data_IF_805903995810
#
_entry.id   IF_805903995810
#
_cell.length_a   1.000
_cell.length_b   1.000
_cell.length_c   1.000
_cell.angle_alpha   90.00
_cell.angle_beta   90.00
_cell.angle_gamma   90.00
#
_symmetry.space_group_name_H-M   'P 1'
#
loop_
_entity.id
_entity.type
_entity.pdbx_description
1 polymer ?
#
# COMPACT_ATOMS: atom_id res chain seq x y z
N UNK A 1 56.27 -20.94 17.60
CA UNK A 1 56.94 -20.19 16.62
C UNK A 1 56.88 -21.32 15.94
N UNK A 2 57.04 -20.59 14.33
CA UNK A 2 56.98 -21.28 12.98
C UNK A 2 57.48 -20.36 12.43
N UNK A 3 58.17 -20.85 10.91
CA UNK A 3 58.79 -19.70 10.35
C UNK A 3 58.75 -19.93 8.94
N UNK A 4 58.38 -18.87 8.00
CA UNK A 4 58.47 -18.48 6.60
C UNK A 4 59.48 -17.43 6.02
N UNK A 5 60.00 -17.92 5.49
CA UNK A 5 61.05 -17.65 4.07
C UNK A 5 60.73 -17.99 2.95
N UNK A 6 60.18 -17.45 2.14
CA UNK A 6 61.12 -17.79 0.43
C UNK A 6 60.08 -16.37 -0.09
N UNK A 7 60.96 -14.87 -0.22
CA UNK A 7 61.75 -15.01 -1.96
C UNK A 7 62.04 -15.81 -3.04
N UNK A 8 60.77 -15.03 -3.95
CA UNK A 8 61.84 -13.54 -4.23
C UNK A 8 60.76 -13.17 -5.59
N UNK A 9 60.60 -12.27 -6.00
CA UNK A 9 61.46 -11.22 -6.87
C UNK A 9 61.21 -9.79 -7.28
N UNK A 10 61.72 -8.90 -8.35
CA UNK A 10 61.91 -7.69 -8.87
C UNK A 10 60.64 -7.59 -10.21
N UNK A 11 60.23 -6.56 -10.50
CA UNK A 11 60.57 -5.51 -12.27
C UNK A 11 60.40 -4.33 -11.53
N UNK A 12 60.77 -3.35 -12.62
CA UNK A 12 61.03 -1.83 -12.15
C UNK A 12 61.03 -1.51 -13.58
N UNK A 13 59.24 -0.62 -14.12
CA UNK A 13 59.23 0.47 -15.06
C UNK A 13 58.86 1.63 -15.03
N UNK A 14 59.70 2.85 -14.82
CA UNK A 14 60.08 3.68 -15.33
C UNK A 14 58.53 4.57 -15.78
N UNK A 15 58.95 6.30 -15.67
CA UNK A 15 58.09 7.28 -15.61
C UNK A 15 58.76 7.60 -17.36
N UNK A 16 57.85 8.24 -17.59
CA UNK A 16 58.26 9.57 -19.20
C UNK A 16 57.49 10.31 -19.15
N UNK A 17 57.43 11.60 -19.48
CA UNK A 17 56.39 12.77 -20.37
C UNK A 17 56.59 13.24 -21.52
N UNK A 18 56.01 13.27 -22.61
CA UNK A 18 56.31 14.11 -23.38
C UNK A 18 55.19 15.04 -24.05
N UNK A 19 55.26 15.95 -24.74
CA UNK A 19 54.31 17.07 -25.20
C UNK A 19 54.05 17.35 -26.23
N UNK A 20 52.19 17.51 -26.68
CA UNK A 20 51.83 18.54 -27.47
C UNK A 20 52.60 18.37 -28.95
N UNK A 21 51.35 18.44 -29.64
CA UNK A 21 51.35 18.84 -31.37
C UNK A 21 50.10 19.47 -31.58
N UNK A 22 49.81 20.28 -32.64
CA UNK A 22 48.66 20.98 -32.49
C UNK A 22 48.11 21.11 -34.14
N UNK A 23 46.71 21.12 -34.12
CA UNK A 23 46.05 21.59 -35.19
C UNK A 23 44.47 21.92 -34.63
N UNK A 24 44.15 22.85 -35.34
CA UNK A 24 43.04 23.92 -35.11
C UNK A 24 41.54 24.00 -35.79
N UNK A 25 40.79 24.37 -35.61
CA UNK A 25 39.31 24.76 -36.18
C UNK A 25 38.43 23.72 -36.48
N UNK A 26 36.75 24.26 -35.75
CA UNK A 26 36.78 25.41 -35.19
C UNK A 26 35.34 24.85 -34.33
N UNK A 27 34.67 25.44 -32.87
CA UNK A 27 33.37 25.10 -32.25
C UNK A 27 32.60 26.39 -32.74
N UNK A 28 31.27 25.34 -32.69
CA UNK A 28 30.40 26.39 -33.02
C UNK A 28 29.40 27.25 -31.88
N UNK A 29 29.16 28.48 -31.91
CA UNK A 29 28.43 29.45 -30.93
C UNK A 29 26.98 29.55 -31.47
N UNK A 30 25.93 29.47 -30.84
CA UNK A 30 25.93 30.25 -29.43
C UNK A 30 24.54 29.86 -28.50
N UNK A 31 24.32 29.92 -27.79
CA UNK A 31 22.94 30.68 -27.02
C UNK A 31 22.83 29.86 -25.38
N UNK A 32 23.37 30.70 -24.26
CA UNK A 32 23.34 30.56 -23.05
C UNK A 32 22.54 31.54 -22.70
N UNK A 33 21.10 31.49 -22.14
CA UNK A 33 20.51 32.83 -22.09
C UNK A 33 20.79 32.88 -20.17
N UNK A 34 21.75 34.17 -20.23
CA UNK A 34 21.48 34.77 -18.95
C UNK A 34 20.87 35.75 -18.59
N UNK A 35 20.26 35.35 -17.51
CA UNK A 35 18.85 36.68 -17.02
C UNK A 35 19.71 37.13 -15.67
N UNK A 36 19.67 38.52 -15.28
CA UNK A 36 20.39 38.95 -14.18
C UNK A 36 19.33 40.04 -13.55
N UNK A 37 19.43 39.67 -12.01
CA UNK A 37 18.30 40.95 -11.89
C UNK A 37 18.53 42.16 -11.60
N UNK A 38 17.25 42.92 -12.15
CA UNK A 38 17.22 44.43 -11.59
C UNK A 38 15.98 44.89 -10.54
N UNK A 39 16.90 45.52 -9.18
CA UNK A 39 16.16 45.99 -8.28
C UNK A 39 15.23 47.59 -8.76
N UNK A 40 14.16 47.55 -8.44
CA UNK A 40 13.67 49.09 -8.47
C UNK A 40 12.98 48.58 -7.59
N UNK A 41 13.66 50.32 -6.58
CA UNK A 41 12.58 50.19 -5.49
C UNK A 41 11.57 51.69 -5.91
N UNK A 42 10.49 51.02 -5.02
CA UNK A 42 9.36 52.33 -4.73
C UNK A 42 8.61 52.56 -3.50
N UNK A 43 9.60 53.72 -3.12
CA UNK A 43 9.03 54.05 -1.66
C UNK A 43 8.31 55.54 -2.15
N UNK A 44 6.74 55.16 -1.21
CA UNK A 44 5.96 56.01 -1.21
C UNK A 44 5.47 56.77 0.00
N UNK A 45 5.37 57.49 0.89
CA UNK A 45 5.26 57.93 2.11
C UNK A 45 4.63 59.30 2.18
N UNK A 46 3.57 59.45 3.07
CA UNK A 46 3.02 60.58 4.05
C UNK A 46 2.38 60.42 5.31
N UNK A 47 2.36 60.85 6.09
CA UNK A 47 1.11 61.54 7.52
C UNK A 47 -0.02 61.20 7.03
N UNK A 48 -0.87 61.63 8.02
CA UNK A 48 -0.75 61.36 9.56
C UNK A 48 -2.41 61.12 10.04
N UNK A 49 -2.57 60.79 11.06
CA UNK A 49 -3.36 61.83 12.18
C UNK A 49 -3.66 60.77 13.80
N UNK A 50 -3.70 61.21 14.80
CA UNK A 50 -3.91 61.64 16.38
C UNK A 50 -5.26 60.54 16.31
N UNK A 51 -4.79 59.35 17.48
CA UNK A 51 -5.32 59.80 18.52
C UNK A 51 -4.75 59.30 19.81
N UNK A 52 -5.12 60.10 21.04
CA UNK A 52 -4.70 59.29 22.11
C UNK A 52 -5.27 57.93 22.56
N UNK A 53 -4.92 56.92 23.33
CA UNK A 53 -5.34 57.43 24.95
C UNK A 53 -4.50 56.56 25.77
N UNK A 54 -4.32 56.62 27.07
CA UNK A 54 -3.67 56.49 28.19
C UNK A 54 -3.42 54.55 28.35
N UNK A 55 -2.90 54.13 28.82
CA UNK A 55 -2.47 53.92 30.49
C UNK A 55 -1.14 53.04 30.50
N UNK A 56 -0.23 52.73 31.66
CA UNK A 56 0.09 52.12 32.03
C UNK A 56 0.27 50.87 32.82
N UNK A 57 1.29 50.14 32.65
CA UNK A 57 1.63 48.86 33.40
C UNK A 57 1.46 49.26 34.96
N UNK A 58 0.97 47.80 35.64
CA UNK A 58 1.30 47.64 36.89
C UNK A 58 1.42 46.33 37.43
N UNK A 59 2.74 45.41 38.06
CA UNK A 59 2.71 43.87 38.17
C UNK A 59 2.09 44.00 39.85
N UNK A 60 1.95 42.86 39.99
CA UNK A 60 1.37 42.48 40.97
C UNK A 60 1.06 41.68 41.69
N UNK A 61 1.75 40.59 42.94
CA UNK A 61 1.14 39.42 43.31
C UNK A 61 0.12 39.14 44.75
N UNK A 62 -0.68 38.35 44.60
CA UNK A 62 -0.66 37.35 45.57
C UNK A 62 -1.78 36.27 45.46
N UNK A 63 -1.78 35.47 46.46
CA UNK A 63 -1.90 34.12 46.76
C UNK A 63 -3.97 33.92 46.73
N UNK A 64 -4.47 32.49 46.82
CA UNK A 64 -5.60 32.04 47.42
C UNK A 64 -7.21 32.58 46.81
N UNK A 65 -7.48 31.68 46.03
CA UNK A 65 -8.81 31.24 46.09
C UNK A 65 -9.06 29.59 45.52
N UNK A 66 -10.23 29.16 46.34
CA UNK A 66 -10.70 27.34 46.94
C UNK A 66 -11.16 26.88 45.51
N UNK A 67 -10.94 25.70 45.65
CA UNK A 67 -12.14 24.62 45.03
C UNK A 67 -13.25 25.21 44.17
N UNK A 68 -13.79 24.70 43.42
CA UNK A 68 -14.76 23.97 43.36
C UNK A 68 -14.50 22.34 42.31
N UNK A 69 -15.14 21.60 42.86
CA UNK A 69 -14.76 20.16 41.94
C UNK A 69 -15.93 19.99 40.98
N UNK A 70 -15.46 20.72 40.07
CA UNK A 70 -16.36 20.38 38.51
C UNK A 70 -15.92 18.86 38.13
N UNK A 71 -17.58 18.36 37.95
CA UNK A 71 -17.27 16.75 37.75
C UNK A 71 -16.72 16.87 36.04
N UNK A 72 -15.87 15.94 35.54
CA UNK A 72 -15.57 15.53 34.54
C UNK A 72 -16.46 14.67 33.86
N UNK A 73 -17.50 15.11 33.73
CA UNK A 73 -18.64 14.20 32.80
C UNK A 73 -18.32 14.51 31.38
N UNK A 74 -17.34 12.93 30.99
CA UNK A 74 -16.75 12.74 29.96
C UNK A 74 -18.03 12.75 28.76
N UNK A 75 -17.92 13.55 27.79
CA UNK A 75 -18.73 13.48 26.35
C UNK A 75 -17.91 11.94 26.42
N UNK A 76 -19.33 11.10 25.85
CA UNK A 76 -19.20 9.56 25.35
C UNK A 76 -19.67 9.89 23.66
N UNK A 77 -18.42 10.18 23.47
CA UNK A 77 -18.74 10.52 21.69
C UNK A 77 -19.04 9.48 21.08
N UNK A 78 -20.17 9.23 20.82
CA UNK A 78 -20.85 7.92 19.97
C UNK A 78 -20.74 8.18 18.48
N UNK A 79 -19.72 8.88 18.12
CA UNK A 79 -19.44 9.36 16.88
C UNK A 79 -19.46 7.83 15.70
N UNK A 80 -20.31 7.05 16.04
CA UNK A 80 -20.86 6.02 14.96
C UNK A 80 -21.48 6.69 13.68
N UNK A 81 -22.54 7.47 13.83
CA UNK A 81 -23.01 7.99 12.58
C UNK A 81 -22.01 8.80 11.55
N UNK A 82 -21.00 9.07 11.56
CA UNK A 82 -20.20 9.69 10.71
C UNK A 82 -19.22 8.63 9.92
N UNK A 83 -19.15 7.44 10.25
CA UNK A 83 -18.47 6.51 9.35
C UNK A 83 -18.82 5.70 8.44
N UNK A 84 -20.31 5.65 8.44
CA UNK A 84 -20.78 4.84 7.49
C UNK A 84 -20.73 5.19 5.87
N UNK A 85 -20.42 6.68 5.55
CA UNK A 85 -20.52 6.96 4.25
C UNK A 85 -19.24 7.67 3.81
N UNK A 86 -17.66 6.57 4.79
CA UNK A 86 -16.57 7.13 4.09
C UNK A 86 -16.12 6.53 3.06
N UNK A 87 -16.94 4.71 2.42
CA UNK A 87 -16.81 4.31 1.50
C UNK A 87 -17.53 3.74 0.93
N UNK A 88 -18.78 4.46 0.80
CA UNK A 88 -19.47 4.44 -0.54
C UNK A 88 -19.21 4.40 -1.73
N UNK A 89 -18.91 5.25 -2.07
CA UNK A 89 -17.76 6.44 -3.36
C UNK A 89 -16.61 4.51 -3.62
N UNK A 90 -16.08 3.91 -2.96
CA UNK A 90 -15.41 2.85 -3.47
C UNK A 90 -16.14 1.17 -3.58
N UNK A 91 -17.10 1.18 -2.45
CA UNK A 91 -18.33 0.42 -3.13
C UNK A 91 -18.62 0.61 -4.17
N UNK A 92 -19.68 1.90 -4.71
CA UNK A 92 -19.68 1.88 -5.62
C UNK A 92 -19.01 1.53 -6.89
N UNK A 93 -17.93 1.90 -7.20
CA UNK A 93 -16.94 1.72 -8.08
C UNK A 93 -16.51 0.29 -8.30
N UNK A 94 -16.53 -0.59 -7.06
CA UNK A 94 -16.15 -1.76 -7.16
C UNK A 94 -16.99 -2.82 -7.48
N UNK A 95 -18.64 -2.59 -6.89
CA UNK A 95 -19.66 -3.36 -7.27
C UNK A 95 -20.16 -3.15 -8.81
N UNK A 96 -19.76 -1.78 -9.57
CA UNK A 96 -19.95 -1.51 -10.84
C UNK A 96 -18.83 -2.06 -11.44
N UNK A 97 -18.09 -2.64 -10.98
CA UNK A 97 -16.51 -3.19 -11.77
C UNK A 97 -16.08 -2.54 -12.53
N UNK A 98 -15.68 -1.09 -11.73
CA UNK A 98 -15.00 0.29 -12.75
C UNK A 98 -13.77 0.31 -11.61
N UNK A 99 -13.02 -0.95 -11.57
CA UNK A 99 -11.79 -1.19 -10.74
C UNK A 99 -10.42 0.20 -10.99
N UNK A 100 -10.74 0.60 -12.20
CA UNK A 100 -9.67 1.88 -12.49
C UNK A 100 -10.15 3.58 -11.03
N UNK A 101 -11.37 3.42 -11.47
CA UNK A 101 -12.03 4.44 -10.79
C UNK A 101 -12.03 3.86 -9.31
N UNK A 102 -12.36 2.86 -8.34
CA UNK A 102 -11.63 2.67 -7.35
C UNK A 102 -10.74 2.48 -7.22
N UNK A 103 -9.35 1.95 -7.84
CA UNK A 103 -8.02 2.49 -7.24
C UNK A 103 -7.77 3.85 -7.35
N UNK A 104 -8.00 4.82 -7.83
CA UNK A 104 -8.34 6.30 -7.41
C UNK A 104 -8.78 6.70 -6.30
N UNK A 105 -10.10 6.00 -6.35
CA UNK A 105 -10.27 6.34 -4.82
C UNK A 105 -9.85 5.72 -3.83
N UNK A 106 -8.87 4.31 -4.04
CA UNK A 106 -8.59 4.13 -2.78
C UNK A 106 -7.70 4.38 -2.42
N UNK A 107 -6.64 5.15 -3.41
CA UNK A 107 -5.44 6.03 -3.33
C UNK A 107 -6.12 7.18 -2.29
N UNK A 108 -6.97 7.79 -2.55
CA UNK A 108 -7.48 9.03 -1.95
C UNK A 108 -8.17 8.66 -1.13
N UNK A 109 -8.33 7.68 -0.35
CA UNK A 109 -8.65 7.07 1.12
C UNK A 109 -7.67 7.06 1.59
N UNK A 110 -6.31 6.52 1.16
CA UNK A 110 -5.25 6.41 2.08
C UNK A 110 -4.79 7.34 2.65
N UNK A 111 -5.15 8.79 1.15
CA UNK A 111 -3.94 9.57 1.48
C UNK A 111 -5.29 11.11 2.48
N UNK A 112 -6.42 10.05 2.93
CA UNK A 112 -7.53 10.88 3.76
C UNK A 112 -6.93 10.52 4.99
N UNK A 113 -6.93 9.28 5.41
CA UNK A 113 -6.57 8.11 6.47
C UNK A 113 -5.56 8.13 7.21
N UNK A 114 -4.46 8.88 6.27
CA UNK A 114 -3.09 9.32 6.58
C UNK A 114 -2.76 10.51 7.25
N UNK A 115 -4.35 11.05 7.37
CA UNK A 115 -4.03 12.43 8.08
C UNK A 115 -3.68 14.10 7.17
N UNK A 116 -3.97 15.13 7.77
CA UNK A 116 -4.12 16.37 7.09
C UNK A 116 -2.94 16.65 6.22
N UNK A 117 -1.59 16.05 6.77
CA UNK A 117 -0.47 16.38 6.04
C UNK A 117 -0.11 15.70 4.98
N UNK A 118 -0.74 14.50 4.76
CA UNK A 118 -1.11 13.70 3.31
C UNK A 118 -2.31 14.02 2.32
N UNK A 119 -2.81 14.92 3.17
CA UNK A 119 -3.95 15.12 2.35
C UNK A 119 -3.39 16.94 1.62
N UNK A 120 -2.84 17.12 2.40
CA UNK A 120 -1.78 18.50 2.05
C UNK A 120 -0.42 18.47 0.89
N UNK A 121 -0.22 17.36 0.90
CA UNK A 121 1.00 17.01 -0.37
C UNK A 121 0.68 15.91 -1.61
N UNK A 122 -0.80 15.56 -1.25
CA UNK A 122 -1.47 14.64 -2.43
C UNK A 122 -1.22 13.14 -2.47
N UNK A 123 0.00 12.69 -1.38
CA UNK A 123 0.26 11.38 -1.38
C UNK A 123 0.75 11.09 0.09
N UNK A 124 0.88 9.61 0.22
CA UNK A 124 1.11 9.33 1.91
C UNK A 124 2.72 8.68 1.83
N UNK A 125 3.53 9.56 2.90
CA UNK A 125 4.72 8.47 3.32
C UNK A 125 4.82 7.21 4.27
N UNK A 126 5.74 6.71 3.93
CA UNK A 126 5.61 5.25 4.81
C UNK A 126 5.29 5.06 6.06
N UNK A 127 5.83 5.75 6.33
CA UNK A 127 6.00 6.85 7.93
C UNK A 127 4.80 6.88 8.55
N UNK A 128 3.52 7.42 7.32
CA UNK A 128 2.17 7.87 8.08
C UNK A 128 1.67 6.66 7.77
N UNK A 129 2.13 5.70 7.33
CA UNK A 129 0.91 4.25 6.99
C UNK A 129 0.49 3.78 8.95
N UNK A 130 1.31 4.00 9.50
CA UNK A 130 1.05 3.63 11.20
C UNK A 130 -0.18 4.52 11.99
N UNK A 131 -0.47 5.27 11.08
CA UNK A 131 -1.43 6.16 11.68
C UNK A 131 -2.85 5.51 10.92
N UNK A 132 -3.00 4.79 9.68
CA UNK A 132 -4.21 4.51 8.84
C UNK A 132 -4.72 3.60 9.95
N UNK A 133 -6.15 3.91 10.67
CA UNK A 133 -6.33 2.76 11.20
C UNK A 133 -7.08 1.85 11.26
N UNK A 134 -6.41 0.38 12.07
CA UNK A 134 -6.82 -1.27 11.25
C UNK A 134 -7.98 -1.37 10.98
N UNK A 135 -9.24 -0.86 11.20
CA UNK A 135 -10.65 -1.14 11.11
C UNK A 135 -10.89 -0.49 9.65
N UNK A 136 -10.40 0.87 8.99
CA UNK A 136 -10.67 1.20 8.04
C UNK A 136 -9.95 1.05 7.12
N UNK A 137 -8.30 0.16 6.96
CA UNK A 137 -7.78 -0.45 6.28
C UNK A 137 -8.29 -1.62 5.88
N UNK A 138 -8.43 -2.61 7.04
CA UNK A 138 -9.40 -3.43 6.53
C UNK A 138 -10.45 -3.46 5.90
N UNK A 139 -11.39 -2.21 6.55
CA UNK A 139 -12.73 -2.28 5.26
C UNK A 139 -12.19 -1.56 3.55
N UNK A 140 -11.66 -1.43 3.31
CA UNK A 140 -10.70 -1.24 2.13
C UNK A 140 -10.79 -2.57 1.71
N UNK A 141 -9.79 -3.36 2.24
CA UNK A 141 -9.58 -4.70 1.42
C UNK A 141 -10.53 -5.87 1.46
N UNK A 142 -11.46 -5.84 2.66
CA UNK A 142 -12.89 -6.51 2.63
C UNK A 142 -13.52 -6.36 1.04
N UNK A 143 -13.97 -4.89 0.82
CA UNK A 143 -14.54 -4.39 -0.34
C UNK A 143 -13.72 -4.53 -1.49
N UNK A 144 -12.41 -5.01 -1.60
CA UNK A 144 -11.76 -4.94 -2.62
C UNK A 144 -11.92 -7.07 -2.82
N UNK A 145 -11.48 -7.66 -2.12
CA UNK A 145 -11.97 -8.75 -1.96
C UNK A 145 -13.33 -9.39 -2.18
N UNK A 146 -14.63 -8.51 -1.97
CA UNK A 146 -15.89 -9.08 -1.84
C UNK A 146 -16.12 -8.97 -3.10
N UNK A 147 -15.43 -7.75 -3.99
CA UNK A 147 -15.60 -7.35 -5.09
C UNK A 147 -15.01 -7.67 -6.53
N UNK A 148 -14.02 -8.79 -5.94
CA UNK A 148 -13.51 -9.39 -7.22
C UNK A 148 -12.75 -10.71 -6.56
N UNK A 149 -13.98 -11.68 -6.59
CA UNK A 149 -14.15 -12.96 -5.98
C UNK A 149 -12.63 -13.59 -5.36
N UNK A 150 -11.79 -12.45 -4.05
CA UNK A 150 -10.81 -12.63 -3.39
C UNK A 150 -9.32 -12.36 -4.41
N UNK A 151 -9.79 -12.15 -5.77
CA UNK A 151 -8.90 -11.88 -6.60
C UNK A 151 -7.51 -10.64 -6.28
N UNK A 152 -8.24 -9.05 -5.36
CA UNK A 152 -7.69 -8.42 -5.53
C UNK A 152 -7.76 -7.74 -3.85
N UNK A 153 -6.87 -7.09 -3.55
CA UNK A 153 -6.45 -6.57 -2.12
C UNK A 153 -5.54 -6.75 -1.59
N UNK A 154 -4.82 -5.86 -0.45
CA UNK A 154 -3.88 -5.25 0.20
C UNK A 154 -3.41 -6.64 0.84
N UNK A 155 -4.44 -7.84 1.24
CA UNK A 155 -3.84 -9.07 2.36
C UNK A 155 -3.54 -10.37 1.16
N UNK A 156 -4.61 -10.19 -0.14
CA UNK A 156 -4.04 -10.78 -1.06
C UNK A 156 -2.60 -10.89 -1.51
N UNK A 157 -2.18 -9.41 -1.88
CA UNK A 157 -1.10 -8.78 -1.87
C UNK A 157 0.23 -9.32 -1.31
N UNK A 158 0.09 -9.43 0.07
CA UNK A 158 0.61 -9.89 1.58
C UNK A 158 1.06 -10.95 1.44
N UNK A 159 0.07 -12.21 1.08
CA UNK A 159 -0.20 -13.54 1.02
C UNK A 159 0.74 -13.83 -0.37
N UNK A 160 0.95 -13.06 -1.48
CA UNK A 160 1.26 -13.52 -2.27
C UNK A 160 3.69 -13.00 -2.18
N UNK A 161 3.45 -11.72 -1.17
CA UNK A 161 4.79 -11.12 -0.99
C UNK A 161 4.87 -11.76 0.01
N UNK A 162 5.11 -12.24 1.31
CA UNK A 162 5.27 -13.55 2.22
C UNK A 162 5.56 -15.05 1.66
N UNK A 163 4.65 -15.53 1.13
CA UNK A 163 4.59 -16.70 0.62
C UNK A 163 4.59 -17.08 -0.68
N UNK A 164 4.74 -16.77 -1.26
CA UNK A 164 4.59 -16.72 -3.20
C UNK A 164 5.97 -16.34 -3.51
N UNK A 165 6.97 -15.82 -2.64
CA UNK A 165 8.02 -14.98 -3.28
C UNK A 165 8.92 -14.65 -2.24
N UNK A 166 8.96 -14.88 -1.41
CA UNK A 166 9.83 -14.47 0.40
C UNK A 166 10.34 -13.48 0.01
N UNK A 167 9.73 -12.21 0.28
CA UNK A 167 9.54 -10.44 0.53
C UNK A 167 10.49 -10.38 -0.31
N UNK A 168 10.95 -10.73 -1.75
CA UNK A 168 11.55 -10.38 -2.95
C UNK A 168 10.31 -9.31 -4.04
N UNK A 169 10.92 -8.14 -4.27
CA UNK A 169 9.63 -7.18 -4.93
C UNK A 169 10.14 -7.23 -6.40
N UNK A 170 10.86 -7.91 -6.81
CA UNK A 170 11.29 -8.39 -8.59
C UNK A 170 9.75 -9.33 -8.72
N UNK A 171 10.66 -10.01 -7.95
CA UNK A 171 9.57 -11.37 -8.44
C UNK A 171 8.21 -11.16 -7.94
N UNK A 172 7.85 -10.23 -7.05
CA UNK A 172 6.49 -9.67 -6.45
C UNK A 172 5.85 -8.98 -7.76
N UNK A 173 6.66 -7.77 -8.13
CA UNK A 173 6.13 -7.20 -9.47
C UNK A 173 5.95 -8.30 -10.53
N UNK A 174 6.33 -9.30 -10.80
CA UNK A 174 6.44 -9.97 -12.28
C UNK A 174 5.08 -10.73 -11.61
N UNK A 175 4.54 -11.75 -10.57
CA UNK A 175 4.00 -12.21 -10.13
C UNK A 175 2.29 -11.49 -10.39
N UNK A 176 2.73 -10.10 -9.02
CA UNK A 176 1.25 -9.15 -9.86
C UNK A 176 1.03 -8.70 -11.08
N UNK A 177 2.07 -9.06 -11.88
CA UNK A 177 2.00 -8.70 -13.32
C UNK A 177 2.03 -6.97 -13.25
N UNK A 178 3.09 -6.22 -12.01
CA UNK A 178 3.50 -4.96 -12.34
C UNK A 178 4.42 -4.92 -13.48
N UNK A 179 4.76 -6.08 -13.90
CA UNK A 179 5.57 -5.84 -14.86
C UNK A 179 5.39 -6.70 -16.07
N UNK A 180 6.02 -6.14 -16.86
CA UNK A 180 5.83 -7.06 -18.45
C UNK A 180 6.79 -7.64 -18.92
N UNK A 181 7.19 -9.30 -19.41
CA UNK A 181 8.02 -9.44 -20.18
C UNK A 181 8.46 -9.07 -21.84
N UNK A 182 9.56 -8.96 -22.21
CA UNK A 182 9.95 -8.13 -23.17
C UNK A 182 9.83 -9.48 -24.47
N UNK A 183 9.70 -8.87 -25.59
CA UNK A 183 9.88 -10.44 -26.39
C UNK A 183 11.21 -9.98 -26.93
N UNK A 184 11.95 -10.74 -26.02
CA UNK A 184 13.28 -10.89 -26.66
C UNK A 184 14.54 -12.12 -26.33
N UNK A 185 15.62 -12.40 -26.65
CA UNK A 185 16.11 -13.34 -26.66
C UNK A 185 16.96 -14.07 -25.75
N UNK A 186 16.55 -12.85 -24.20
CA UNK A 186 16.65 -12.71 -23.26
C UNK A 186 15.63 -12.33 -22.24
N UNK A 187 15.23 -13.08 -21.23
CA UNK A 187 14.18 -12.63 -20.03
C UNK A 187 14.39 -11.42 -19.29
N UNK A 188 13.92 -10.65 -19.96
CA UNK A 188 14.19 -9.12 -19.87
C UNK A 188 12.45 -8.50 -19.13
N UNK A 189 12.36 -7.95 -18.29
CA UNK A 189 11.34 -7.56 -17.54
C UNK A 189 10.91 -5.98 -17.52
N UNK A 190 9.55 -5.30 -17.77
CA UNK A 190 9.88 -3.86 -17.75
C UNK A 190 8.78 -3.40 -17.30
N UNK A 191 8.65 -2.26 -16.33
CA UNK A 191 7.13 -2.11 -15.84
C UNK A 191 6.15 -1.24 -16.52
N UNK A 192 5.30 -1.52 -16.29
CA UNK A 192 3.99 -1.28 -17.19
C UNK A 192 3.79 0.31 -16.71
N UNK A 193 3.25 1.05 -18.14
CA UNK A 193 3.08 2.04 -18.23
C UNK A 193 1.51 2.91 -17.57
N UNK A 194 1.64 3.19 -16.51
CA UNK A 194 0.04 3.88 -15.71
C UNK A 194 -0.54 4.96 -16.69
N UNK A 195 -1.87 4.98 -16.63
CA UNK A 195 -2.63 3.81 -16.70
C UNK A 195 -2.84 2.60 -17.57
N UNK A 196 -2.40 2.98 -18.63
CA UNK A 196 -2.83 2.50 -20.39
C UNK A 196 -2.65 0.59 -20.27
N UNK A 197 -1.41 0.77 -18.98
CA UNK A 197 -0.87 -1.05 -19.34
C UNK A 197 -1.29 -2.25 -18.36
N UNK A 198 -2.33 -1.53 -17.21
CA UNK A 198 -2.32 -2.28 -16.82
C UNK A 198 -3.81 -2.54 -16.68
N UNK A 199 -4.54 -3.92 -16.10
CA UNK A 199 -5.24 -5.04 -16.28
C UNK A 199 -6.58 -4.08 -15.56
N UNK A 200 -7.37 -3.66 -16.02
CA UNK A 200 -8.48 -3.10 -15.11
C UNK A 200 -10.03 -3.93 -15.26
N UNK A 201 -9.82 -5.05 -15.58
CA UNK A 201 -10.92 -6.16 -15.98
C UNK A 201 -10.65 -7.28 -15.10
N UNK A 202 -11.90 -7.88 -14.52
CA UNK A 202 -12.11 -8.83 -13.57
C UNK A 202 -11.70 -10.49 -14.39
N UNK A 203 -10.66 -10.22 -15.56
CA UNK A 203 -11.13 -11.73 -16.35
C UNK A 203 -10.11 -13.08 -15.53
N UNK A 204 -9.93 -13.99 -16.58
CA UNK A 204 -9.27 -15.38 -16.13
C UNK A 204 -7.53 -15.03 -16.04
N UNK A 205 -7.26 -14.32 -16.93
CA UNK A 205 -5.70 -13.93 -17.07
C UNK A 205 -4.86 -12.75 -16.59
N UNK A 206 -6.11 -12.06 -15.71
CA UNK A 206 -5.92 -11.20 -14.81
C UNK A 206 -5.17 -11.70 -13.23
N UNK A 207 -3.58 -11.10 -13.49
CA UNK A 207 -2.91 -11.91 -12.01
C UNK A 207 -3.52 -11.61 -10.68
N UNK A 208 -3.85 -12.40 -10.02
CA UNK A 208 -3.85 -12.55 -8.32
C UNK A 208 -3.22 -11.68 -7.86
N UNK A 209 -3.91 -10.48 -6.83
CA UNK A 209 -2.77 -9.50 -5.76
C UNK A 209 -2.78 -8.02 -7.33
N UNK A 210 -3.43 -8.03 -8.38
CA UNK A 210 -2.99 -7.14 -9.70
C UNK A 210 -3.29 -5.53 -8.91
N UNK A 211 -4.09 -5.56 -8.49
CA UNK A 211 -5.20 -4.20 -7.91
C UNK A 211 -5.30 -4.43 -5.96
N UNK A 212 -5.59 -3.40 -5.31
CA UNK A 212 -4.85 -2.31 -6.06
C UNK A 212 -3.64 -1.73 -5.74
N UNK A 213 -3.18 -0.79 -6.35
CA UNK A 213 -1.92 -0.49 -6.74
C UNK A 213 -1.24 0.54 -5.82
N UNK A 214 0.18 -0.20 -5.97
CA UNK A 214 0.40 1.08 -5.05
C UNK A 214 1.94 1.65 -5.71
N UNK A 215 2.04 2.89 -5.24
CA UNK A 215 2.80 4.04 -6.71
C UNK A 215 4.29 3.58 -6.46
N UNK A 216 5.22 2.82 -6.77
CA UNK A 216 6.64 2.52 -6.83
C UNK A 216 7.40 3.47 -6.78
N UNK A 217 7.66 4.56 -7.78
CA UNK A 217 8.40 5.09 -8.24
C UNK A 217 8.74 6.26 -7.20
N UNK A 218 8.74 6.22 -5.98
CA UNK A 218 9.72 6.60 -4.82
C UNK A 218 10.14 5.49 -3.92
N UNK A 219 10.08 4.41 -4.35
CA UNK A 219 10.49 3.02 -3.40
C UNK A 219 9.75 2.38 -3.22
N UNK A 220 9.72 0.90 -2.67
CA UNK A 220 8.82 0.35 -2.17
C UNK A 220 8.29 0.41 -0.56
N UNK A 221 8.76 0.97 -0.24
CA UNK A 221 9.02 1.37 1.42
C UNK A 221 7.16 0.89 2.01
N UNK A 222 6.78 2.09 1.09
CA UNK A 222 5.41 2.29 1.35
C UNK A 222 4.41 1.13 1.28
N UNK A 223 4.30 0.33 0.15
CA UNK A 223 3.96 -0.84 -0.26
C UNK A 223 4.35 -1.74 1.09
N UNK A 224 5.80 -1.69 1.88
CA UNK A 224 6.21 -2.65 2.78
C UNK A 224 5.73 -2.40 3.71
N UNK A 225 5.46 -1.25 4.25
CA UNK A 225 4.50 -0.70 5.49
C UNK A 225 3.32 -0.76 5.07
N UNK A 226 2.53 -0.86 3.98
CA UNK A 226 1.29 -1.60 3.97
C UNK A 226 1.01 -2.74 4.16
N UNK A 227 1.55 -3.77 3.44
CA UNK A 227 1.42 -4.94 3.76
C UNK A 227 2.18 -5.86 5.08
N UNK A 228 2.90 -4.83 5.73
CA UNK A 228 3.07 -5.32 7.46
C UNK A 228 1.95 -4.73 7.91
N UNK A 229 1.06 -3.92 7.75
CA UNK A 229 0.30 -3.15 8.52
C UNK A 229 -0.79 -4.24 9.41
N UNK A 230 -1.04 -4.45 10.45
CA UNK A 230 -1.77 -4.98 11.30
C UNK A 230 -3.37 -5.29 11.14
N UNK A 231 -4.02 -4.96 10.36
CA UNK A 231 -4.98 -5.27 9.65
C UNK A 231 -5.29 -6.11 8.71
N UNK A 232 -4.07 -7.08 8.33
CA UNK A 232 -3.97 -8.15 7.93
C UNK A 232 -2.76 -8.82 7.96
N UNK A 233 -2.95 -9.36 9.62
CA UNK A 233 -2.88 -10.21 10.20
C UNK A 233 -3.61 -11.44 10.66
N UNK A 234 -4.80 -11.78 10.35
CA UNK A 234 -5.84 -12.62 10.60
C UNK A 234 -6.85 -12.77 10.05
N UNK A 235 -6.48 -12.27 8.24
CA UNK A 235 -7.16 -12.52 6.97
C UNK A 235 -7.63 -14.49 6.98
N UNK A 236 -6.62 -14.77 7.23
CA UNK A 236 -6.80 -16.46 6.59
C UNK A 236 -7.85 -17.11 7.63
N UNK A 237 -7.87 -16.56 9.00
CA UNK A 237 -8.16 -17.61 10.32
C UNK A 237 -9.94 -16.59 9.67
N UNK A 238 -10.28 -16.08 9.11
CA UNK A 238 -11.51 -15.21 8.88
C UNK A 238 -11.93 -16.08 8.05
N UNK A 239 -11.50 -16.22 6.46
CA UNK A 239 -11.75 -16.83 5.76
C UNK A 239 -11.55 -18.61 5.87
N UNK A 240 -11.07 -18.86 6.82
CA UNK A 240 -11.62 -20.40 7.27
C UNK A 240 -12.89 -20.31 7.54
N UNK A 241 -12.75 -19.71 8.41
CA UNK A 241 -14.87 -19.65 9.50
C UNK A 241 -15.73 -19.47 8.93
N UNK A 242 -15.41 -18.30 8.05
CA UNK A 242 -16.58 -17.90 6.82
C UNK A 242 -16.84 -19.32 5.83
N UNK A 243 -15.76 -20.20 5.62
CA UNK A 243 -15.98 -21.21 4.56
C UNK A 243 -16.48 -22.40 5.25
N UNK A 244 -16.18 -22.54 6.61
CA UNK A 244 -16.66 -23.48 7.54
C UNK A 244 -17.80 -23.02 7.85
N UNK A 245 -18.59 -22.31 8.08
CA UNK A 245 -19.56 -21.29 8.51
C UNK A 245 -20.91 -21.31 7.51
N UNK A 246 -20.45 -21.22 6.07
CA UNK A 246 -21.35 -21.52 5.29
C UNK A 246 -21.59 -23.00 4.39
N UNK A 247 -19.98 -23.61 4.91
CA UNK A 247 -20.46 -24.93 4.53
C UNK A 247 -21.42 -25.95 5.47
N UNK A 248 -21.76 -25.28 6.81
CA UNK A 248 -22.59 -25.75 7.58
C UNK A 248 -23.62 -25.18 7.36
N UNK A 249 -23.98 -24.08 6.88
CA UNK A 249 -25.65 -23.64 6.46
C UNK A 249 -26.20 -23.65 5.39
N UNK A 250 -25.29 -24.56 4.71
CA UNK A 250 -25.71 -25.46 3.53
C UNK A 250 -26.00 -26.93 3.65
N UNK A 251 -25.41 -27.38 4.63
CA UNK A 251 -26.14 -28.87 5.42
C UNK A 251 -27.28 -28.62 5.96
N UNK A 252 -27.41 -27.52 7.03
CA UNK A 252 -29.08 -27.19 7.57
C UNK A 252 -29.93 -27.35 6.28
N UNK A 253 -29.19 -26.46 5.28
CA UNK A 253 -30.35 -26.26 4.19
C UNK A 253 -31.02 -27.46 3.62
N UNK A 254 -30.02 -28.48 3.48
CA UNK A 254 -30.32 -29.69 3.08
C UNK A 254 -30.98 -30.60 3.90
N UNK A 255 -31.04 -30.33 5.33
CA UNK A 255 -31.47 -30.83 6.39
C UNK A 255 -33.23 -31.16 6.59
N UNK A 256 -33.83 -29.78 6.42
CA UNK A 256 -35.15 -28.99 5.86
C UNK A 256 -35.92 -29.57 5.00
N UNK A 257 -35.59 -29.74 3.76
CA UNK A 257 -36.10 -30.53 2.60
C UNK A 257 -36.53 -32.48 2.71
N UNK A 258 -36.11 -33.18 4.02
CA UNK A 258 -36.31 -34.24 4.22
C UNK A 258 -37.04 -34.63 5.28
N UNK A 259 -38.24 -33.93 5.39
CA UNK A 259 -39.14 -34.22 5.87
C UNK A 259 -40.42 -34.36 6.05
N UNK A 260 -40.84 -35.81 5.12
CA UNK A 260 -41.79 -36.31 4.25
C UNK A 260 -42.18 -37.28 3.82
N UNK A 261 -42.91 -38.92 4.51
CA UNK A 261 -42.93 -40.04 3.63
C UNK A 261 -42.49 -41.01 3.86
N UNK A 262 -42.54 -41.65 5.35
CA UNK A 262 -42.43 -43.25 5.88
C UNK A 262 -43.80 -44.07 5.23
N UNK A 263 -42.91 -44.99 4.06
CA UNK A 263 -43.38 -46.23 3.58
C UNK A 263 -42.95 -47.50 2.75
N UNK A 264 -42.33 -48.73 3.00
CA UNK A 264 -42.12 -49.58 2.26
C UNK A 264 -40.68 -50.37 2.26
N UNK A 265 -41.38 -51.47 2.96
CA UNK A 265 -40.44 -53.02 2.66
C UNK A 265 -39.27 -53.08 3.15
N UNK A 266 -39.03 -54.23 3.45
CA UNK A 266 -37.56 -55.03 3.18
C UNK A 266 -37.39 -55.90 2.20
N UNK A 267 -36.19 -55.95 1.75
CA UNK A 267 -35.40 -57.15 1.36
C UNK A 267 -34.01 -56.72 1.77
N UNK A 268 -32.74 -57.67 1.85
CA UNK A 268 -31.60 -57.27 2.31
C UNK A 268 -30.51 -58.35 1.58
N UNK A 269 -29.42 -58.37 1.22
CA UNK A 269 -28.15 -59.37 1.07
C UNK A 269 -26.82 -58.75 1.48
N UNK A 270 -26.04 -58.93 2.58
CA UNK A 270 -24.56 -58.75 2.75
C UNK A 270 -23.54 -57.90 2.01
N UNK A 271 -22.18 -57.35 2.79
CA UNK A 271 -21.44 -56.49 2.33
C UNK A 271 -20.04 -57.27 1.35
N UNK A 272 -19.34 -56.39 0.67
CA UNK A 272 -18.45 -56.48 0.22
C UNK A 272 -17.38 -55.54 0.24
N UNK A 273 -16.30 -55.52 0.87
CA UNK A 273 -15.11 -54.98 0.99
C UNK A 273 -14.44 -53.63 0.76
N UNK A 274 -13.85 -53.44 1.63
CA UNK A 274 -12.39 -51.72 1.52
C UNK A 274 -12.07 -52.19 0.40
N UNK A 275 -11.64 -50.84 -0.42
CA UNK A 275 -10.03 -50.58 -0.46
C UNK A 275 -9.55 -49.60 0.15
N UNK A 276 -8.75 -49.67 0.51
CA UNK A 276 -7.54 -48.31 1.10
C UNK A 276 -7.14 -47.75 -0.12
N UNK A 277 -6.75 -46.32 -0.22
CA UNK A 277 -5.89 -46.03 -0.99
C UNK A 277 -5.53 -44.59 -0.11
N UNK A 278 -4.09 -44.88 0.06
CA UNK A 278 -3.32 -43.61 0.63
C UNK A 278 -2.76 -43.27 -0.76
N UNK A 279 -2.40 -42.14 -1.12
CA UNK A 279 -0.73 -41.59 -1.73
C UNK A 279 -0.42 -40.25 -1.16
N UNK A 280 0.35 -40.40 0.04
CA UNK A 280 1.60 -39.23 -0.09
C UNK A 280 2.05 -38.50 -0.98
N UNK A 281 2.27 -37.37 -1.05
CA UNK A 281 3.18 -36.91 -1.87
C UNK A 281 3.95 -35.40 -0.89
N UNK A 282 5.01 -35.72 -0.47
CA UNK A 282 6.36 -34.61 -0.20
C UNK A 282 7.44 -34.79 -0.75
N UNK A 283 7.74 -33.75 -1.26
CA UNK A 283 9.13 -33.63 -1.84
C UNK A 283 9.44 -32.04 -1.37
#
# INVERSE_FOLDING_TARGET
MATNTYHNHHSLLHHHHHSTTHHDIPPPSTATLFLKPTNTTATSSLSSHHHHHHSLVISSTKLFSILPTTSFSSPSSSSSSSKSNTFDLLQQHLSSQNFREADEETRRLLIVLAGEAAQTRGYVFFSEVQFIPEADLKAIDDLWRQHSNNRFGYSVQKRIFFDKVSEDFTNFFIKVGWMKKLDTEVDQFNYRAFPNEFIWELNDDTPEGHLPLTNALRGTQLLKCILNHPAFNNTEQEEEKELLQTGMAAVEANKTASTGGFKGLMDGSKPLKKRVLESDYSF
#
